data_IF_159083634603
#
_entry.id   IF_159083634603
#
_cell.length_a   1.000
_cell.length_b   1.000
_cell.length_c   1.000
_cell.angle_alpha   90.00
_cell.angle_beta   90.00
_cell.angle_gamma   90.00
#
_symmetry.space_group_name_H-M   'P 1'
#
loop_
_entity.id
_entity.type
_entity.pdbx_description
1 polymer ?
#
# COMPACT_ATOMS: atom_id res chain seq x y z
N UNK A 1 7.10 23.68 -9.31
CA UNK A 1 6.29 22.54 -8.24
C UNK A 1 5.88 24.34 -7.57
N UNK A 2 4.61 24.25 -7.23
CA UNK A 2 4.24 24.58 -6.14
C UNK A 2 5.45 24.49 -4.61
N UNK A 3 5.28 25.60 -3.75
CA UNK A 3 6.22 25.92 -2.72
C UNK A 3 5.81 24.99 -1.62
N UNK A 4 4.30 24.71 -1.62
CA UNK A 4 4.05 23.86 -0.45
C UNK A 4 4.45 22.15 -0.75
N UNK A 5 4.24 21.70 -1.88
CA UNK A 5 4.60 20.39 -2.29
C UNK A 5 5.93 20.28 -2.01
N UNK A 6 7.31 20.97 -2.53
CA UNK A 6 8.31 21.09 -1.98
C UNK A 6 8.62 21.15 -0.64
N UNK A 7 8.05 21.95 0.04
CA UNK A 7 8.37 22.51 1.58
C UNK A 7 8.05 20.41 2.51
N UNK A 8 6.47 20.18 1.24
CA UNK A 8 6.40 19.08 2.18
C UNK A 8 7.37 17.77 2.29
N UNK A 9 7.19 17.61 1.18
CA UNK A 9 8.41 16.53 0.23
C UNK A 9 9.55 17.05 1.05
N UNK A 10 10.34 17.77 1.36
CA UNK A 10 11.62 17.93 2.26
C UNK A 10 11.18 17.60 3.59
N UNK A 11 10.06 18.24 4.25
CA UNK A 11 9.77 16.80 5.53
C UNK A 11 9.55 15.64 5.78
N UNK A 12 9.34 15.03 4.08
CA UNK A 12 9.02 13.71 4.23
C UNK A 12 10.85 12.81 4.01
N UNK A 13 11.38 13.85 3.39
CA UNK A 13 12.97 12.97 2.85
C UNK A 13 13.23 11.85 3.54
N UNK A 14 13.67 12.31 4.93
CA UNK A 14 13.95 11.00 6.08
C UNK A 14 12.94 10.39 6.28
N UNK A 15 12.22 10.27 6.34
CA UNK A 15 11.00 8.84 6.33
C UNK A 15 10.72 8.27 5.05
N UNK A 16 10.43 8.56 3.77
CA UNK A 16 11.02 8.24 2.80
C UNK A 16 12.09 7.34 1.90
N UNK A 17 13.44 8.01 2.92
CA UNK A 17 14.44 7.38 2.55
C UNK A 17 14.20 6.01 3.56
N UNK A 18 14.21 6.22 4.90
CA UNK A 18 13.92 5.05 6.11
C UNK A 18 13.09 4.22 5.18
N UNK A 19 12.00 4.17 4.83
CA UNK A 19 10.75 3.60 4.26
C UNK A 19 11.37 2.66 3.15
N UNK A 20 11.73 3.38 2.35
CA UNK A 20 12.53 3.01 1.19
C UNK A 20 13.76 1.67 1.67
N UNK A 21 14.56 2.33 2.11
CA UNK A 21 15.80 1.30 3.13
C UNK A 21 15.16 0.19 3.69
N UNK A 22 13.93 0.11 4.64
CA UNK A 22 13.39 -1.07 4.99
C UNK A 22 12.53 -1.63 4.61
N UNK A 23 11.33 -1.14 3.49
CA UNK A 23 11.59 -2.12 2.44
C UNK A 23 12.11 -3.02 1.70
N UNK A 24 13.27 -2.16 1.31
CA UNK A 24 14.50 -2.87 0.42
C UNK A 24 15.13 -3.59 1.02
N UNK A 25 15.41 -3.60 2.11
CA UNK A 25 15.77 -4.26 3.04
C UNK A 25 15.28 -5.86 3.36
N UNK A 26 13.81 -5.48 3.48
CA UNK A 26 12.99 -6.30 3.40
C UNK A 26 13.29 -7.15 1.84
N UNK A 27 12.29 -6.66 1.03
CA UNK A 27 12.42 -7.21 -0.28
C UNK A 27 14.03 -8.39 -0.49
N UNK A 28 15.26 -7.36 -0.05
CA UNK A 28 16.50 -8.10 -0.33
C UNK A 28 16.41 -9.25 0.47
N UNK A 29 16.16 -9.33 1.79
CA UNK A 29 16.24 -10.27 2.38
C UNK A 29 15.24 -11.62 1.95
N UNK A 30 14.51 -11.19 2.25
CA UNK A 30 13.57 -12.48 1.60
C UNK A 30 13.70 -12.98 0.11
N UNK A 31 14.07 -12.44 -0.58
CA UNK A 31 14.40 -12.79 -2.22
C UNK A 31 15.59 -13.27 -2.13
N UNK A 32 16.80 -12.77 -1.21
CA UNK A 32 17.94 -13.83 -0.95
C UNK A 32 17.59 -15.32 -0.76
N UNK A 33 16.77 -15.82 -0.31
CA UNK A 33 16.10 -17.15 0.04
C UNK A 33 15.49 -17.89 -1.00
N UNK A 34 14.86 -17.41 -2.03
CA UNK A 34 14.40 -17.78 -3.20
C UNK A 34 15.72 -18.96 -3.67
N UNK A 35 16.96 -19.06 -4.11
CA UNK A 35 17.93 -20.08 -4.86
C UNK A 35 17.36 -21.50 -3.86
N UNK A 36 17.62 -21.26 -2.69
CA UNK A 36 17.43 -22.11 -1.60
C UNK A 36 16.24 -23.00 -1.39
N UNK A 37 15.29 -22.10 -1.53
CA UNK A 37 13.85 -22.75 -2.05
C UNK A 37 13.74 -23.38 -2.93
N UNK A 38 14.14 -22.68 -4.32
CA UNK A 38 13.88 -23.44 -5.62
C UNK A 38 14.62 -24.81 -5.77
N UNK A 39 15.43 -25.18 -5.22
CA UNK A 39 16.45 -26.18 -5.27
C UNK A 39 16.18 -27.08 -4.53
N UNK A 40 15.26 -27.11 -3.17
CA UNK A 40 14.83 -27.69 -2.04
C UNK A 40 13.60 -27.99 -2.21
N UNK A 41 13.29 -28.73 -3.24
CA UNK A 41 11.61 -28.69 -3.93
C UNK A 41 11.33 -29.70 -2.72
N UNK A 42 11.88 -30.53 -2.64
CA UNK A 42 11.61 -31.77 -1.46
C UNK A 42 11.06 -30.96 0.03
N UNK A 43 11.83 -30.25 0.29
CA UNK A 43 11.13 -29.35 1.44
C UNK A 43 10.27 -28.63 1.45
N UNK A 44 10.07 -27.55 0.02
CA UNK A 44 9.53 -26.97 0.15
C UNK A 44 8.11 -26.51 -0.81
N UNK A 45 8.08 -28.27 -1.57
CA UNK A 45 7.61 -28.33 -2.29
C UNK A 45 6.04 -28.45 -1.84
N UNK A 46 4.67 -28.74 -2.65
CA UNK A 46 3.29 -28.78 -2.65
C UNK A 46 3.06 -30.04 -1.06
N UNK A 47 3.61 -30.91 -0.74
CA UNK A 47 3.45 -32.24 -0.01
C UNK A 47 3.96 -31.29 1.47
N UNK A 48 4.82 -30.55 1.48
CA UNK A 48 5.72 -30.15 2.65
C UNK A 48 4.48 -28.29 3.12
N UNK A 49 4.36 -28.02 1.92
CA UNK A 49 3.26 -27.27 2.54
C UNK A 49 1.94 -27.35 2.66
N UNK A 50 1.43 -29.06 2.53
CA UNK A 50 -0.05 -29.81 2.65
C UNK A 50 -0.23 -29.92 3.97
N UNK A 51 1.08 -29.80 5.10
CA UNK A 51 1.33 -29.66 6.35
C UNK A 51 0.68 -28.30 7.30
N UNK A 52 0.43 -27.75 6.76
CA UNK A 52 0.18 -25.88 7.67
C UNK A 52 -1.40 -26.15 7.32
N UNK A 53 -2.15 -25.85 8.60
CA UNK A 53 -3.65 -25.32 8.51
C UNK A 53 -4.16 -24.83 7.26
N UNK A 54 -5.27 -24.91 6.86
CA UNK A 54 -5.98 -24.57 5.62
C UNK A 54 -5.91 -22.81 5.64
N UNK A 55 -6.42 -22.50 6.75
CA UNK A 55 -6.68 -21.11 7.33
C UNK A 55 -5.63 -20.02 7.24
N UNK A 56 -3.98 -21.36 7.69
CA UNK A 56 -3.02 -20.47 7.44
C UNK A 56 -2.40 -20.28 5.79
N UNK A 57 -2.44 -21.04 5.05
CA UNK A 57 -1.91 -21.35 4.08
C UNK A 57 -3.05 -20.03 3.13
N UNK A 58 -4.73 -20.01 3.29
CA UNK A 58 -5.28 -18.88 2.50
C UNK A 58 -4.75 -17.65 3.29
N UNK A 59 -4.67 -17.26 4.32
CA UNK A 59 -3.76 -16.16 4.72
C UNK A 59 -2.70 -16.30 4.20
N UNK A 60 -1.80 -16.97 3.51
CA UNK A 60 -0.17 -16.82 2.86
C UNK A 60 -0.43 -17.00 1.09
N UNK A 61 -2.01 -16.67 0.93
CA UNK A 61 -2.29 -16.80 -0.48
C UNK A 61 -2.22 -18.31 -1.37
N UNK A 62 -2.71 -19.22 -0.73
CA UNK A 62 -2.72 -20.48 -1.54
C UNK A 62 -1.09 -21.33 -1.59
N UNK A 63 -0.30 -20.53 -1.46
CA UNK A 63 1.26 -21.35 -1.86
C UNK A 63 1.52 -22.26 -2.60
N UNK A 64 0.78 -22.89 -3.89
CA UNK A 64 0.71 -24.02 -4.17
C UNK A 64 1.42 -24.20 -5.50
N UNK A 65 2.55 -22.78 -6.09
CA UNK A 65 3.60 -22.92 -6.32
C UNK A 65 4.98 -22.29 -5.75
N UNK A 66 5.47 -22.27 -4.36
CA UNK A 66 5.90 -21.74 -3.77
C UNK A 66 7.35 -21.70 -3.98
N UNK A 67 7.68 -22.64 -5.27
CA UNK A 67 8.96 -23.05 -5.68
C UNK A 67 9.43 -22.49 -6.72
N UNK A 68 8.23 -21.82 -7.49
CA UNK A 68 8.36 -21.24 -8.94
C UNK A 68 8.89 -19.50 -8.21
N UNK A 69 9.42 -18.61 -9.18
CA UNK A 69 9.75 -17.67 -9.14
C UNK A 69 8.26 -16.72 -8.75
N UNK A 70 6.93 -16.82 -10.03
CA UNK A 70 6.09 -16.05 -9.88
C UNK A 70 5.26 -16.82 -8.36
N UNK A 71 5.08 -17.87 -7.95
CA UNK A 71 4.52 -17.69 -6.90
C UNK A 71 5.51 -17.54 -5.38
N UNK A 72 6.64 -17.49 -5.19
CA UNK A 72 7.38 -16.92 -4.38
C UNK A 72 7.39 -15.75 -3.95
N UNK A 73 6.91 -14.79 -5.05
CA UNK A 73 7.29 -13.70 -5.15
C UNK A 73 5.82 -13.06 -4.77
N UNK A 74 4.82 -13.72 -5.25
CA UNK A 74 3.38 -13.70 -5.15
C UNK A 74 3.13 -13.61 -3.61
N UNK A 75 3.37 -15.00 -3.26
CA UNK A 75 2.86 -15.15 -1.87
C UNK A 75 3.71 -14.14 -0.65
N UNK A 76 5.67 -14.38 -1.12
CA UNK A 76 6.05 -13.29 0.37
C UNK A 76 6.29 -11.85 0.02
N UNK A 77 6.26 -11.36 -0.89
CA UNK A 77 6.17 -9.54 -1.46
C UNK A 77 4.69 -9.42 -1.34
N UNK A 78 4.21 -9.85 -2.41
CA UNK A 78 3.19 -8.99 -3.28
C UNK A 78 1.76 -9.78 -2.17
N UNK A 79 1.89 -10.71 -1.30
CA UNK A 79 0.51 -11.28 -0.79
C UNK A 79 0.30 -10.40 0.27
N UNK A 80 1.10 -10.66 1.70
CA UNK A 80 0.66 -9.65 2.94
C UNK A 80 1.94 -8.61 3.40
N UNK A 81 2.98 -9.16 3.46
CA UNK A 81 4.11 -8.13 3.91
C UNK A 81 4.25 -6.86 2.60
N UNK A 82 4.92 -6.82 1.69
CA UNK A 82 4.70 -5.72 0.56
C UNK A 82 3.12 -4.83 1.06
N UNK A 83 2.33 -5.22 0.86
CA UNK A 83 1.38 -4.38 1.17
C UNK A 83 0.89 -3.58 2.02
N UNK A 84 1.10 -4.30 3.51
CA UNK A 84 1.31 -3.83 4.49
C UNK A 84 2.71 -2.79 4.97
N UNK A 85 4.04 -2.96 4.26
CA UNK A 85 4.47 -1.85 4.74
C UNK A 85 4.91 -0.91 4.14
N UNK A 86 3.65 -0.78 2.22
CA UNK A 86 3.63 0.20 1.61
C UNK A 86 1.90 0.99 2.27
N UNK A 87 1.03 0.44 2.95
CA UNK A 87 0.08 0.72 3.29
C UNK A 87 0.25 1.67 4.92
N UNK A 88 1.92 0.93 5.67
CA UNK A 88 2.06 1.40 6.74
C UNK A 88 2.74 2.64 6.47
N UNK A 89 3.60 2.89 5.43
CA UNK A 89 4.33 4.08 5.08
C UNK A 89 3.24 5.30 4.12
N UNK A 90 2.13 5.01 3.18
CA UNK A 90 1.31 6.01 3.26
C UNK A 90 0.23 6.20 3.94
N UNK A 91 0.13 5.28 5.20
CA UNK A 91 -0.60 5.90 6.40
C UNK A 91 -0.26 7.12 6.73
N UNK A 92 0.92 6.88 7.65
CA UNK A 92 2.10 7.35 7.87
C UNK A 92 2.19 9.45 7.02
N UNK A 93 2.61 8.79 6.01
CA UNK A 93 2.66 10.23 4.86
C UNK A 93 1.39 11.01 4.96
N UNK A 94 0.15 10.70 4.96
CA UNK A 94 -1.11 10.78 4.90
C UNK A 94 -1.71 11.51 6.31
N UNK A 95 -1.33 10.91 7.39
CA UNK A 95 -1.17 11.83 8.44
C UNK A 95 -0.68 12.72 8.94
N UNK A 96 0.60 13.05 7.88
CA UNK A 96 1.48 14.18 7.80
C UNK A 96 1.26 15.37 6.92
N UNK A 97 0.08 14.77 6.04
CA UNK A 97 -0.29 15.96 5.24
C UNK A 97 -1.61 17.28 6.49
N UNK A 98 -1.80 16.61 7.26
CA UNK A 98 -2.98 17.69 8.13
C UNK A 98 -3.02 17.28 9.56
N UNK A 99 -3.66 15.88 9.62
CA UNK A 99 -4.16 15.33 11.14
C UNK A 99 -2.42 15.91 12.03
N UNK A 100 -1.32 15.24 12.27
CA UNK A 100 -0.30 15.28 12.49
C UNK A 100 0.44 16.54 12.97
N UNK A 101 0.28 18.01 11.74
CA UNK A 101 0.38 19.04 11.40
C UNK A 101 -0.45 19.54 12.87
N UNK A 102 -1.88 19.48 12.52
CA UNK A 102 -3.01 20.17 13.23
C UNK A 102 -2.49 19.62 15.13
N UNK A 103 -2.63 18.56 15.37
CA UNK A 103 -2.21 18.14 16.88
C UNK A 103 -1.13 18.79 17.21
N UNK A 104 0.21 19.17 16.86
CA UNK A 104 1.53 19.58 16.76
C UNK A 104 1.17 21.34 17.15
N UNK A 105 -0.05 21.50 16.86
CA UNK A 105 -0.16 23.08 16.47
C UNK A 105 0.52 23.69 15.41
N UNK A 106 1.17 23.07 14.69
CA UNK A 106 2.16 23.37 13.64
C UNK A 106 1.08 23.90 11.90
N UNK A 107 -0.12 23.17 12.25
CA UNK A 107 -0.46 23.51 10.74
C UNK A 107 -1.37 24.84 10.78
N UNK A 108 -1.44 25.74 11.93
CA UNK A 108 -2.31 27.29 12.36
C UNK A 108 -1.00 27.90 11.88
N UNK A 109 0.47 27.25 11.60
CA UNK A 109 1.37 28.59 11.07
C UNK A 109 1.57 28.45 9.24
N UNK A 110 0.75 27.42 8.70
CA UNK A 110 0.85 27.48 7.50
C UNK A 110 -0.53 27.77 6.84
N UNK A 111 -1.88 27.88 8.12
CA UNK A 111 -2.92 28.77 7.80
C UNK A 111 -3.16 30.34 7.59
N UNK A 112 -1.98 30.53 8.41
CA UNK A 112 -2.28 31.51 8.41
C UNK A 112 -1.18 32.66 6.95
N UNK A 113 -0.57 31.88 6.31
CA UNK A 113 -0.60 32.01 5.00
C UNK A 113 -2.02 32.07 4.25
N UNK A 114 -1.50 33.17 2.89
CA UNK A 114 -3.07 33.39 1.98
C UNK A 114 -2.75 32.44 0.89
N UNK A 115 -3.35 30.96 1.62
CA UNK A 115 -3.22 29.68 0.90
C UNK A 115 -5.04 29.31 1.09
N UNK A 116 -5.78 29.17 -0.27
CA UNK A 116 -6.72 28.30 -0.11
C UNK A 116 -6.63 27.24 0.60
N UNK A 117 -7.70 26.69 1.29
CA UNK A 117 -8.15 25.55 2.27
C UNK A 117 -8.31 24.28 1.11
N UNK A 118 -8.83 24.31 -0.31
CA UNK A 118 -9.03 23.11 -1.13
C UNK A 118 -7.62 23.11 -1.74
N UNK A 119 -6.78 23.80 -1.98
CA UNK A 119 -5.62 24.11 -2.46
C UNK A 119 -4.72 23.55 -1.56
N UNK A 120 -4.55 23.97 -0.23
CA UNK A 120 -3.67 23.42 0.81
C UNK A 120 -3.65 21.77 0.78
N UNK A 121 -4.98 20.98 1.02
CA UNK A 121 -5.26 19.56 0.57
C UNK A 121 -5.39 19.20 -0.81
N UNK A 122 -5.39 19.62 -1.57
CA UNK A 122 -4.90 19.22 -2.61
C UNK A 122 -3.27 19.23 -3.09
N UNK A 123 -2.33 20.25 -2.36
CA UNK A 123 -0.81 20.43 -2.43
C UNK A 123 -0.52 18.93 -1.59
N UNK A 124 -0.94 18.70 -0.91
CA UNK A 124 -0.51 17.70 0.30
C UNK A 124 -0.93 16.39 -0.28
N UNK A 125 -1.94 16.39 -0.87
CA UNK A 125 -2.37 14.91 -1.89
C UNK A 125 -1.35 14.61 -2.53
N UNK A 126 -0.96 15.76 -3.34
CA UNK A 126 0.05 15.33 -4.83
C UNK A 126 1.31 15.34 -3.84
N UNK A 127 1.82 15.82 -2.36
CA UNK A 127 3.04 15.56 -1.87
C UNK A 127 3.21 14.21 -1.52
N UNK A 128 1.80 13.25 -1.22
CA UNK A 128 1.64 12.12 -0.71
C UNK A 128 2.01 11.26 -1.91
N UNK A 129 1.37 11.56 -3.13
CA UNK A 129 1.27 10.91 -3.99
C UNK A 129 3.23 11.25 -5.09
N UNK A 130 3.47 11.99 -4.47
CA UNK A 130 4.99 11.86 -4.97
C UNK A 130 5.76 11.38 -4.39
N UNK A 131 5.47 11.10 -3.56
CA UNK A 131 6.98 10.74 -2.05
C UNK A 131 6.44 9.41 -2.40
N UNK A 132 5.34 8.56 -2.06
CA UNK A 132 4.72 7.04 -2.81
C UNK A 132 5.48 6.54 -3.68
N UNK A 133 5.03 7.24 -4.79
CA UNK A 133 5.92 7.53 -6.18
C UNK A 133 7.27 6.54 -5.67
N UNK A 134 7.69 7.83 -5.41
CA UNK A 134 9.22 7.76 -5.36
C UNK A 134 9.84 6.41 -4.47
N UNK A 135 9.14 6.04 -3.41
CA UNK A 135 9.49 4.54 -2.67
C UNK A 135 9.04 3.48 -3.56
N UNK A 136 7.86 3.81 -4.30
CA UNK A 136 7.21 2.46 -4.95
C UNK A 136 8.57 2.45 -6.11
N UNK A 137 9.08 3.35 -6.91
CA UNK A 137 9.84 2.98 -8.07
C UNK A 137 11.10 2.89 -7.63
N UNK A 138 11.42 3.15 -6.42
CA UNK A 138 13.33 2.72 -6.03
C UNK A 138 12.41 1.47 -5.72
N UNK A 139 11.63 0.64 -4.91
CA UNK A 139 11.42 -0.37 -4.59
C UNK A 139 11.07 -1.39 -6.00
N UNK A 140 10.25 -1.34 -6.86
CA UNK A 140 10.55 -1.48 -7.80
C UNK A 140 11.57 -1.98 -8.41
N UNK A 141 12.63 -1.33 -8.76
CA UNK A 141 13.58 -1.11 -9.62
C UNK A 141 14.68 -2.35 -8.68
N UNK A 142 14.53 -2.27 -7.43
CA UNK A 142 15.23 -3.31 -6.89
C UNK A 142 14.59 -4.76 -6.95
N UNK A 143 13.25 -4.94 -6.81
CA UNK A 143 12.77 -5.80 -6.44
C UNK A 143 12.68 -6.46 -8.36
N UNK A 144 12.52 -5.93 -9.15
CA UNK A 144 13.15 -6.14 -10.61
C UNK A 144 14.37 -6.95 -10.54
N UNK A 145 15.54 -5.69 -10.55
CA UNK A 145 16.78 -6.48 -10.49
C UNK A 145 17.40 -7.54 -9.52
N UNK A 146 16.36 -8.06 -8.13
CA UNK A 146 16.91 -8.98 -7.33
C UNK A 146 15.86 -10.03 -8.12
N UNK A 147 15.25 -10.16 -8.83
CA UNK A 147 14.35 -11.04 -9.56
C UNK A 147 14.98 -11.33 -10.63
N UNK A 148 15.84 -10.58 -11.55
CA UNK A 148 16.91 -11.20 -12.38
C UNK A 148 18.38 -11.91 -11.86
N UNK A 149 18.73 -11.00 -10.46
CA UNK A 149 19.99 -11.85 -10.40
C UNK A 149 19.89 -12.97 -9.71
N UNK A 150 18.37 -13.54 -8.85
CA UNK A 150 18.02 -14.92 -8.70
C UNK A 150 17.39 -15.52 -9.72
N UNK A 151 17.46 -15.29 -10.73
CA UNK A 151 17.00 -16.35 -12.20
C UNK A 151 15.50 -16.44 -12.16
N UNK A 152 14.31 -15.68 -11.17
CA UNK A 152 13.37 -15.98 -10.97
C UNK A 152 12.45 -16.22 -12.68
N UNK A 153 12.69 -15.67 -13.73
CA UNK A 153 11.90 -15.89 -14.74
C UNK A 153 10.58 -15.18 -14.88
N UNK A 154 10.45 -14.14 -13.84
CA UNK A 154 9.23 -13.01 -14.00
C UNK A 154 9.64 -12.01 -14.93
N UNK A 155 8.38 -12.20 -15.84
CA UNK A 155 8.56 -10.88 -16.80
C UNK A 155 8.77 -9.60 -15.94
N UNK A 156 9.60 -8.64 -16.54
CA UNK A 156 9.29 -7.01 -16.03
C UNK A 156 8.02 -6.47 -15.94
N UNK A 157 6.99 -6.80 -17.16
CA UNK A 157 5.92 -6.26 -17.19
C UNK A 157 4.36 -6.66 -15.73
N UNK A 158 5.19 -8.00 -15.55
CA UNK A 158 4.52 -8.75 -14.07
C UNK A 158 4.99 -7.97 -12.78
N UNK A 159 6.18 -7.63 -12.89
CA UNK A 159 6.68 -7.25 -11.30
C UNK A 159 5.95 -5.75 -11.58
N UNK A 160 6.06 -4.91 -12.58
CA UNK A 160 5.58 -3.77 -12.81
C UNK A 160 3.74 -3.98 -12.32
N UNK A 161 3.07 -4.17 -13.03
CA UNK A 161 1.67 -5.05 -12.68
C UNK A 161 1.46 -5.18 -11.43
N UNK A 162 2.23 -5.46 -10.66
CA UNK A 162 2.06 -6.08 -8.87
C UNK A 162 2.43 -5.07 -8.25
N UNK A 163 3.36 -3.89 -8.34
CA UNK A 163 3.85 -3.00 -7.51
C UNK A 163 2.82 -1.39 -8.49
N UNK A 164 2.38 -1.64 -9.08
CA UNK A 164 1.41 -0.90 -9.88
C UNK A 164 0.15 -1.33 -8.49
N UNK A 165 -0.11 -2.54 -8.60
CA UNK A 165 -1.41 -2.33 -7.62
C UNK A 165 -1.10 -2.02 -6.46
N UNK A 166 0.13 -2.21 -5.53
CA UNK A 166 0.39 -2.21 -4.15
C UNK A 166 0.16 -0.76 -3.83
N UNK A 167 0.82 -0.34 -5.24
CA UNK A 167 0.64 1.53 -4.92
C UNK A 167 -0.34 1.96 -5.15
N UNK A 168 -1.03 1.85 -5.78
CA UNK A 168 -3.14 1.90 -5.40
C UNK A 168 -3.32 1.74 -4.47
N UNK A 169 -3.26 0.36 -4.34
CA UNK A 169 -3.61 0.00 -2.43
C UNK A 169 -3.49 1.02 -1.46
N UNK A 170 -1.61 1.34 -1.79
CA UNK A 170 -1.47 2.02 -0.65
C UNK A 170 -1.67 3.40 -0.58
N UNK A 171 -1.81 3.68 -1.83
CA UNK A 171 -2.49 5.30 -2.05
C UNK A 171 -3.78 5.78 -1.39
N UNK A 172 -4.76 4.58 -1.73
CA UNK A 172 -5.78 4.49 -1.47
C UNK A 172 -6.31 4.90 0.03
N UNK A 173 -5.27 4.00 0.98
CA UNK A 173 -5.16 3.79 2.21
C UNK A 173 -4.63 4.92 3.26
N UNK A 174 -3.42 5.69 1.94
CA UNK A 174 -2.97 7.06 2.34
C UNK A 174 -4.27 8.24 2.51
N UNK A 175 -4.88 8.23 0.93
CA UNK A 175 -5.90 9.01 0.93
C UNK A 175 -6.83 8.73 1.88
N UNK A 176 -7.34 7.58 2.70
CA UNK A 176 -8.18 7.68 3.27
C UNK A 176 -7.64 8.33 4.75
N UNK A 177 -6.17 7.86 4.93
CA UNK A 177 -5.66 8.65 6.41
C UNK A 177 -5.79 10.24 6.36
N UNK A 178 -5.05 10.33 4.91
CA UNK A 178 -5.38 12.02 4.81
C UNK A 178 -7.31 12.37 5.20
N UNK A 179 -8.48 12.08 4.29
CA UNK A 179 -9.55 12.25 4.43
C UNK A 179 -10.26 12.39 5.95
N UNK A 180 -9.70 10.90 6.76
CA UNK A 180 -10.07 11.05 8.53
C UNK A 180 -9.58 12.10 8.98
N UNK A 181 -8.48 12.57 8.38
CA UNK A 181 -7.35 13.85 9.49
C UNK A 181 -7.75 14.95 9.30
N UNK A 182 -8.32 15.24 7.61
CA UNK A 182 -8.81 16.19 7.38
C UNK A 182 -10.23 16.70 8.04
N UNK A 183 -10.72 15.57 8.21
CA UNK A 183 -12.40 15.37 8.60
C UNK A 183 -12.55 15.51 10.22
N UNK A 184 -11.45 15.23 10.91
CA UNK A 184 -11.08 15.21 12.48
C UNK A 184 -10.42 15.97 13.42
N UNK A 185 -8.82 16.19 12.23
CA UNK A 185 -7.81 16.63 13.01
C UNK A 185 -7.14 15.69 14.02
N UNK A 186 -7.71 14.37 14.00
CA UNK A 186 -7.08 13.20 14.99
C UNK A 186 -6.14 12.37 14.30
N UNK A 187 -5.19 12.46 14.64
CA UNK A 187 -4.37 11.56 13.93
C UNK A 187 -4.42 10.07 14.27
N UNK A 188 -4.98 10.17 15.73
CA UNK A 188 -4.84 8.49 16.21
C UNK A 188 -6.25 7.32 15.39
N UNK A 189 -7.15 8.40 15.60
CA UNK A 189 -8.52 8.15 14.60
C UNK A 189 -8.35 7.79 13.16
N UNK A 190 -7.57 8.59 12.46
CA UNK A 190 -7.15 8.55 11.06
C UNK A 190 -5.89 7.16 11.11
N UNK A 191 -5.17 6.96 11.44
CA UNK A 191 -4.41 5.85 11.69
C UNK A 191 -5.50 4.27 12.60
N UNK A 192 -6.32 4.45 13.23
CA UNK A 192 -7.43 2.96 13.42
C UNK A 192 -7.91 2.75 12.27
N UNK A 193 -8.88 4.06 11.75
CA UNK A 193 -9.22 3.66 10.45
C UNK A 193 -8.76 3.13 9.41
N UNK A 194 -7.76 3.18 9.21
CA UNK A 194 -6.73 2.60 8.05
C UNK A 194 -6.30 1.41 8.52
N UNK A 195 -6.06 1.48 9.70
CA UNK A 195 -5.91 -0.19 10.41
C UNK A 195 -7.09 -1.26 10.18
N UNK A 196 -8.10 -0.39 10.32
CA UNK A 196 -9.39 -1.46 10.60
C UNK A 196 -9.52 -1.74 9.04
N UNK A 197 -9.46 -0.71 7.99
CA UNK A 197 -9.49 -1.13 6.83
C UNK A 197 -8.48 -2.35 5.91
N UNK A 198 -7.12 -1.70 6.41
CA UNK A 198 -6.14 -2.71 5.62
C UNK A 198 -6.56 -4.08 6.42
N UNK A 199 -6.24 -4.31 7.54
CA UNK A 199 -6.25 -6.06 8.26
C UNK A 199 -7.72 -6.63 8.10
N UNK A 200 -8.73 -5.60 8.14
CA UNK A 200 -10.27 -6.51 8.22
C UNK A 200 -10.26 -6.60 6.37
N UNK A 201 -9.82 -5.78 5.19
CA UNK A 201 -9.94 -5.80 3.98
C UNK A 201 -9.00 -7.42 3.80
N UNK A 202 -8.18 -7.11 4.20
CA UNK A 202 -7.50 -8.38 3.92
C UNK A 202 -7.93 -9.93 4.37
N UNK A 203 -8.71 -9.55 5.42
CA UNK A 203 -8.77 -11.11 6.14
C UNK A 203 -10.56 -11.44 5.23
N UNK A 204 -10.90 -10.24 4.79
CA UNK A 204 -12.34 -10.55 4.18
C UNK A 204 -11.97 -11.27 2.65
N UNK A 205 -10.96 -10.50 1.97
CA UNK A 205 -10.03 -10.93 0.70
C UNK A 205 -9.96 -12.52 1.11
N UNK A 206 -8.92 -12.58 2.04
CA UNK A 206 -8.42 -14.39 2.30
C UNK A 206 -9.18 -15.08 2.41
N UNK A 207 -9.64 -14.96 3.31
CA UNK A 207 -10.82 -15.83 4.17
C UNK A 207 -12.42 -15.97 3.58
N UNK A 208 -12.99 -14.90 2.69
CA UNK A 208 -14.09 -14.90 2.42
C UNK A 208 -14.19 -15.47 1.36
N UNK A 209 -12.86 -16.14 0.45
CA UNK A 209 -13.22 -16.90 -1.08
C UNK A 209 -13.78 -18.38 -0.28
N UNK A 210 -13.69 -18.56 0.96
CA UNK A 210 -13.95 -20.26 1.53
C UNK A 210 -15.52 -19.82 2.53
N UNK A 211 -15.74 -19.01 2.65
CA UNK A 211 -16.44 -18.53 3.75
C UNK A 211 -18.32 -17.41 2.57
N UNK A 212 -19.27 -18.05 2.29
CA UNK A 212 -20.22 -17.96 1.82
C UNK A 212 -21.13 -16.51 2.74
N UNK A 213 -21.20 -16.49 3.80
CA UNK A 213 -21.87 -15.66 4.56
C UNK A 213 -20.89 -14.18 4.30
N UNK A 214 -19.27 -14.22 4.16
CA UNK A 214 -18.74 -12.86 4.15
C UNK A 214 -18.30 -12.47 2.06
N UNK A 215 -18.49 -13.68 1.64
CA UNK A 215 -18.31 -13.35 0.54
C UNK A 215 -18.50 -12.38 -0.57
N UNK A 216 -19.38 -11.56 0.19
CA UNK A 216 -20.07 -10.23 -0.37
C UNK A 216 -19.07 -9.34 -0.04
N UNK A 217 -18.71 -9.39 1.20
CA UNK A 217 -17.65 -8.57 1.91
C UNK A 217 -16.66 -7.93 1.07
N UNK A 218 -16.43 -9.13 0.36
CA UNK A 218 -15.12 -8.68 -0.75
C UNK A 218 -15.04 -7.77 -2.06
N UNK A 219 -15.99 -7.63 -2.13
CA UNK A 219 -16.84 -6.55 -3.33
C UNK A 219 -16.34 -4.63 -2.69
N UNK A 220 -16.69 -5.17 -1.59
CA UNK A 220 -15.75 -3.98 -0.80
C UNK A 220 -14.75 -3.86 -0.07
N UNK A 221 -13.78 -4.48 -0.38
CA UNK A 221 -12.52 -4.87 0.14
C UNK A 221 -11.63 -4.34 -0.97
N UNK A 222 -10.76 -3.63 -0.57
CA UNK A 222 -9.83 -2.74 -1.76
C UNK A 222 -8.43 -3.86 -2.17
N UNK A 223 -8.71 -5.00 -0.87
CA UNK A 223 -8.09 -5.83 -1.46
C UNK A 223 -8.23 -6.66 -2.39
N UNK A 224 -9.82 -6.76 -2.64
CA UNK A 224 -10.16 -7.94 -3.95
C UNK A 224 -9.21 -6.97 -4.68
N UNK A 225 -9.56 -5.86 -5.00
CA UNK A 225 -9.29 -5.06 -6.33
C UNK A 225 -7.69 -5.53 -6.65
N UNK A 226 -7.35 -5.49 -5.72
CA UNK A 226 -5.61 -5.70 -5.58
C UNK A 226 -4.42 -7.08 -5.85
N UNK A 227 -5.53 -8.09 -4.80
CA UNK A 227 -5.33 -9.44 -5.06
C UNK A 227 -5.85 -10.49 -6.24
N UNK A 228 -7.00 -9.82 -6.77
CA UNK A 228 -7.94 -10.93 -7.35
C UNK A 228 -7.63 -10.78 -8.86
N UNK A 229 -7.24 -10.27 -9.60
CA UNK A 229 -6.69 -10.15 -10.97
C UNK A 229 -4.80 -10.93 -10.80
N UNK A 230 -4.51 -11.10 -9.85
CA UNK A 230 -2.85 -11.99 -9.89
C UNK A 230 -2.31 -11.24 -10.54
N UNK A 231 -1.48 -10.01 -10.54
CA UNK A 231 -1.02 -9.32 -11.44
C UNK A 231 0.06 -9.98 -12.06
N UNK A 232 0.85 -10.84 -10.86
CA UNK A 232 2.53 -11.41 -11.75
C UNK A 232 2.39 -12.67 -12.56
N UNK A 233 0.51 -13.27 -12.40
CA UNK A 233 0.68 -14.22 -13.52
C UNK A 233 0.01 -13.44 -14.78
N UNK A 234 -1.00 -12.72 -14.49
CA UNK A 234 -2.07 -12.38 -15.53
C UNK A 234 -1.72 -11.10 -16.23
N UNK A 235 -0.54 -10.32 -15.37
CA UNK A 235 0.00 -9.00 -16.14
C UNK A 235 -1.21 -7.90 -15.65
N UNK A 236 -1.80 -6.51 -16.41
CA UNK A 236 -2.40 -5.63 -15.89
C UNK A 236 -3.63 -5.79 -15.46
N UNK A 237 -4.32 -6.39 -14.26
CA UNK A 237 -5.97 -6.03 -13.91
C UNK A 237 -6.52 -4.49 -14.06
N UNK A 238 -6.47 -4.04 -15.16
CA UNK A 238 -6.81 -2.33 -15.60
C UNK A 238 -8.05 -2.34 -14.78
N UNK A 239 -9.17 -3.22 -14.95
CA UNK A 239 -10.09 -2.66 -14.23
C UNK A 239 -10.40 -2.68 -12.88
N UNK A 240 -9.84 -3.45 -12.02
CA UNK A 240 -9.39 -3.94 -10.99
C UNK A 240 -8.87 -1.98 -10.22
N UNK A 241 -7.49 -1.78 -11.21
CA UNK A 241 -6.66 -0.73 -10.62
C UNK A 241 -7.68 1.00 -10.85
N UNK A 242 -8.37 0.66 -12.11
CA UNK A 242 -9.29 1.75 -12.07
C UNK A 242 -10.40 1.95 -11.06
N UNK A 243 -10.76 0.83 -10.67
CA UNK A 243 -11.57 1.28 -9.12
C UNK A 243 -10.81 1.65 -7.97
N UNK A 244 -9.67 1.48 -7.44
CA UNK A 244 -8.86 1.47 -6.32
C UNK A 244 -8.28 3.36 -7.21
N UNK A 245 -8.01 3.70 -8.24
CA UNK A 245 -7.96 4.89 -8.59
C UNK A 245 -9.10 5.60 -8.35
N UNK A 246 -10.42 5.22 -8.84
CA UNK A 246 -11.66 6.30 -8.78
C UNK A 246 -11.74 6.50 -7.06
N UNK A 247 -11.74 5.29 -6.28
CA UNK A 247 -12.05 4.95 -4.84
C UNK A 247 -11.28 6.00 -4.61
N UNK A 248 -10.05 6.35 -4.73
CA UNK A 248 -9.05 7.43 -3.98
C UNK A 248 -9.52 8.57 -4.84
N UNK A 249 -9.91 8.85 -5.60
CA UNK A 249 -10.26 10.27 -6.02
C UNK A 249 -11.65 10.58 -4.99
N UNK A 250 -12.48 9.82 -4.58
CA UNK A 250 -13.75 10.26 -4.41
C UNK A 250 -12.78 10.40 -2.89
N UNK A 251 -12.27 9.97 -2.08
CA UNK A 251 -11.66 10.15 -0.95
C UNK A 251 -10.93 11.39 -0.91
N UNK A 252 -10.03 11.59 -1.82
CA UNK A 252 -9.84 13.04 -2.09
C UNK A 252 -10.62 13.73 -1.86
N UNK A 253 -11.51 14.04 -3.07
CA UNK A 253 -12.88 15.22 -3.00
C UNK A 253 -13.32 14.97 -1.26
N UNK A 254 -13.42 13.99 -0.56
CA UNK A 254 -13.65 13.78 0.47
C UNK A 254 -13.48 14.46 1.63
N UNK A 255 -11.91 14.49 1.34
CA UNK A 255 -10.96 15.40 2.16
C UNK A 255 -11.15 16.46 2.32
N UNK A 256 -11.29 17.15 0.75
CA UNK A 256 -10.92 18.59 0.67
C UNK A 256 -12.38 19.44 0.95
N UNK A 257 -13.77 18.55 0.91
CA UNK A 257 -15.01 19.03 1.08
C UNK A 257 -15.06 19.02 3.11
N UNK A 258 -14.11 17.88 3.92
CA UNK A 258 -14.45 18.17 5.03
C UNK A 258 -13.67 18.83 5.75
N UNK A 259 -12.43 19.24 5.09
CA UNK A 259 -11.43 20.68 5.62
C UNK A 259 -11.89 21.89 5.67
N UNK A 260 -13.23 21.98 4.41
CA UNK A 260 -13.35 23.70 3.70
C UNK A 260 -14.02 23.87 4.51
N UNK A 261 -14.83 22.87 5.43
CA UNK A 261 -16.60 22.79 5.92
C UNK A 261 -15.99 22.95 7.53
N UNK A 262 -14.83 22.87 7.65
CA UNK A 262 -14.68 22.41 9.63
C UNK A 262 -13.76 23.98 9.96
N UNK A 263 -13.76 24.22 11.07
CA UNK A 263 -13.36 25.18 11.76
C UNK A 263 -12.14 24.65 12.42
N UNK A 264 -10.93 25.65 11.69
CA UNK A 264 -9.62 24.88 12.17
C UNK A 264 -8.57 25.98 12.78
N UNK A 265 -7.92 25.71 13.94
CA UNK A 265 -7.36 26.61 14.73
C UNK A 265 -8.44 27.96 15.69
N UNK A 266 -9.53 26.89 16.20
CA UNK A 266 -9.78 27.87 17.91
C UNK A 266 -9.59 27.17 19.11
#
# INVERSE_FOLDING_TARGET
MPALVSKSLRDYRRSLIRWTIGIGAFFTLYLSFYPNISENQEIYGPQALAKFPGAMRDLMGGMEDFTSGIGYLSSVVYQLFGPMLFIACAMILGNRAIAQPEESGTLELTVTLPVDRRRLVFERFVALVLGLLAVTVATFLLAWALSAVADMGVAFGRILAAHTGVFLLALLCGTLSLAVGAATGHKGLAMAVVGVVAVGGYIVETMGKNVDWISWLRWVSPFHYYLDGEPLYQGFPVGNYLVLAGATVVLLLTAILAFDRRDVGV
#
